data_IF_867502189388
#
_entry.id   IF_867502189388
#
_cell.length_a   1.000
_cell.length_b   1.000
_cell.length_c   1.000
_cell.angle_alpha   90.00
_cell.angle_beta   90.00
_cell.angle_gamma   90.00
#
_symmetry.space_group_name_H-M   'P 1'
#
loop_
_entity.id
_entity.type
_entity.pdbx_description
1 polymer ?
#
# COMPACT_ATOMS: atom_id res chain seq x y z
N UNK A 1 -18.83 -12.25 -12.02
CA UNK A 1 -19.55 -10.85 -10.74
C UNK A 1 -18.85 -11.75 -9.72
N UNK A 2 -18.31 -10.48 -8.85
CA UNK A 2 -17.83 -10.78 -7.31
C UNK A 2 -19.14 -10.88 -6.47
N UNK A 3 -19.92 -10.09 -6.62
CA UNK A 3 -21.07 -9.63 -6.10
C UNK A 3 -22.51 -10.77 -6.37
N UNK A 4 -22.73 -11.50 -5.41
CA UNK A 4 -23.73 -12.59 -5.91
C UNK A 4 -22.94 -13.83 -5.70
N UNK A 5 -21.52 -14.05 -5.89
CA UNK A 5 -20.88 -15.09 -6.18
C UNK A 5 -20.68 -15.33 -5.02
N UNK A 6 -18.99 -14.29 -4.54
CA UNK A 6 -18.16 -14.57 -3.34
C UNK A 6 -18.20 -13.40 -2.11
N UNK A 7 -18.92 -12.54 -2.29
CA UNK A 7 -18.79 -11.35 -1.53
C UNK A 7 -20.20 -10.94 -1.16
N UNK A 8 -21.22 -11.46 -0.09
CA UNK A 8 -22.52 -10.73 0.32
C UNK A 8 -22.52 -9.24 0.97
N UNK A 9 -21.73 -8.45 0.16
CA UNK A 9 -21.78 -6.95 1.04
C UNK A 9 -22.04 -6.01 0.08
N UNK A 10 -21.89 -4.76 0.05
CA UNK A 10 -22.47 -3.67 -1.33
C UNK A 10 -21.36 -3.43 -2.20
N UNK A 11 -22.16 -3.17 -2.90
CA UNK A 11 -21.53 -2.78 -4.52
C UNK A 11 -20.16 -1.78 -4.04
N UNK A 12 -20.18 -0.87 -3.17
CA UNK A 12 -19.52 0.17 -2.77
C UNK A 12 -18.10 -0.21 -2.12
N UNK A 13 -18.10 -1.62 -0.94
CA UNK A 13 -17.21 -1.91 -0.52
C UNK A 13 -16.30 -2.64 -1.83
N UNK A 14 -17.06 -3.04 -2.30
CA UNK A 14 -16.10 -4.06 -3.42
C UNK A 14 -15.42 -2.86 -4.49
N UNK A 15 -16.40 -1.81 -5.26
CA UNK A 15 -15.51 -1.21 -5.92
C UNK A 15 -14.52 -0.41 -5.07
N UNK A 16 -14.52 0.52 -4.33
CA UNK A 16 -13.55 1.35 -3.39
C UNK A 16 -12.38 0.28 -3.15
N UNK A 17 -12.66 -1.04 -2.96
CA UNK A 17 -11.37 -1.90 -2.88
C UNK A 17 -10.75 -1.94 -4.10
N UNK A 18 -11.62 -1.90 -5.25
CA UNK A 18 -10.26 -2.35 -6.64
C UNK A 18 -10.19 -1.22 -6.94
N UNK A 19 -10.66 -0.34 -6.69
CA UNK A 19 -10.25 1.05 -6.72
C UNK A 19 -8.63 1.66 -5.84
N UNK A 20 -8.83 1.17 -5.09
CA UNK A 20 -7.73 1.28 -4.14
C UNK A 20 -6.23 0.54 -4.57
N UNK A 21 -6.87 -0.33 -5.48
CA UNK A 21 -5.86 -1.80 -5.55
C UNK A 21 -5.48 -1.17 -7.29
N UNK A 22 -5.88 0.02 -7.54
CA UNK A 22 -5.57 0.70 -8.96
C UNK A 22 -4.74 1.91 -8.81
N UNK A 23 -4.51 2.36 -7.74
CA UNK A 23 -4.03 3.55 -7.42
C UNK A 23 -2.77 3.50 -6.80
N UNK A 24 -1.81 4.23 -8.01
CA UNK A 24 0.27 4.10 -7.26
C UNK A 24 0.22 5.13 -6.49
N UNK A 25 -0.35 5.51 -5.98
CA UNK A 25 -0.29 6.26 -4.57
C UNK A 25 -0.79 5.75 -3.06
N UNK A 26 -1.44 4.87 -3.60
CA UNK A 26 -1.96 3.68 -2.63
C UNK A 26 -0.99 2.45 -2.66
N UNK A 27 -1.26 1.52 -3.94
CA UNK A 27 -0.24 0.35 -3.66
C UNK A 27 0.91 0.76 -3.91
N UNK A 28 1.84 0.25 -3.90
CA UNK A 28 3.11 -0.12 -4.03
C UNK A 28 3.43 -0.75 -5.44
N UNK A 29 2.80 -1.90 -5.24
CA UNK A 29 2.70 -2.57 -6.45
C UNK A 29 1.00 -2.88 -6.83
N UNK A 30 0.42 -1.94 -7.66
CA UNK A 30 -1.09 -2.16 -7.72
C UNK A 30 -1.09 -3.34 -8.37
N UNK A 31 -1.93 -4.11 -7.86
CA UNK A 31 -3.06 -5.36 -8.05
C UNK A 31 -3.97 -5.29 -9.69
N UNK A 32 -4.75 -4.06 -9.91
CA UNK A 32 -5.57 -3.56 -10.89
C UNK A 32 -4.83 -2.89 -11.81
N UNK A 33 -5.31 -2.74 -13.11
CA UNK A 33 -5.08 -1.67 -14.04
C UNK A 33 -6.15 -0.90 -14.41
N UNK A 34 -6.59 0.06 -14.10
CA UNK A 34 -7.66 0.56 -14.23
C UNK A 34 -7.72 1.49 -15.66
N UNK A 35 -8.90 1.71 -16.30
CA UNK A 35 -9.29 2.84 -17.32
C UNK A 35 -10.45 3.26 -16.91
N UNK A 36 -10.49 4.65 -17.15
CA UNK A 36 -10.68 5.86 -16.82
C UNK A 36 -10.61 6.52 -15.37
N UNK A 37 -11.36 7.53 -14.48
CA UNK A 37 -10.66 8.01 -13.39
C UNK A 37 -11.36 7.26 -12.19
N UNK A 38 -10.09 6.67 -11.76
CA UNK A 38 -9.48 6.41 -10.50
C UNK A 38 -9.17 6.89 -9.35
N UNK A 39 -9.75 8.35 -9.09
CA UNK A 39 -9.05 9.31 -8.08
C UNK A 39 -8.48 9.87 -8.19
N UNK A 40 -7.94 10.55 -7.21
CA UNK A 40 -6.42 11.44 -7.23
C UNK A 40 -5.54 11.48 -5.74
N UNK A 41 -4.66 11.95 -5.84
CA UNK A 41 -4.00 11.94 -4.42
C UNK A 41 -4.67 13.38 -4.01
N UNK A 42 -5.22 14.33 -4.08
CA UNK A 42 -6.41 15.44 -3.63
C UNK A 42 -7.49 14.71 -2.87
N UNK A 43 -7.62 13.63 -3.08
CA UNK A 43 -8.72 13.01 -2.32
C UNK A 43 -10.12 12.67 -3.11
N UNK A 44 -9.83 12.48 -4.76
CA UNK A 44 -11.15 12.94 -5.54
C UNK A 44 -11.49 11.67 -5.40
N UNK A 45 -12.63 11.28 -5.36
CA UNK A 45 -13.19 9.71 -5.75
C UNK A 45 -12.84 9.74 -7.17
N UNK A 46 -12.83 7.97 -7.51
CA UNK A 46 -13.01 7.70 -8.71
C UNK A 46 -14.54 7.57 -8.77
N UNK A 47 -14.60 8.02 -10.64
CA UNK A 47 -15.89 7.84 -11.22
C UNK A 47 -16.53 6.65 -10.54
N UNK A 48 -17.97 6.37 -10.71
CA UNK A 48 -18.95 5.74 -10.69
C UNK A 48 -18.23 4.52 -11.69
N UNK A 49 -18.41 2.86 -10.87
CA UNK A 49 -17.99 2.04 -11.32
C UNK A 49 -19.03 1.76 -13.32
N UNK A 50 -19.74 2.36 -13.51
CA UNK A 50 -19.91 2.48 -15.14
C UNK A 50 -19.19 2.77 -16.09
N UNK A 51 -18.34 3.90 -15.54
CA UNK A 51 -17.50 4.73 -16.38
C UNK A 51 -16.19 4.02 -16.52
N UNK A 52 -15.93 3.15 -15.33
CA UNK A 52 -14.60 3.12 -15.41
C UNK A 52 -14.53 1.24 -15.86
N UNK A 53 -13.08 0.96 -16.42
CA UNK A 53 -12.73 -0.49 -16.95
C UNK A 53 -11.73 -1.20 -15.87
N UNK A 54 -11.92 -2.03 -16.22
CA UNK A 54 -10.31 -2.78 -14.91
C UNK A 54 -10.08 -4.28 -15.23
N UNK A 55 -8.89 -4.28 -15.36
CA UNK A 55 -8.14 -5.54 -15.23
C UNK A 55 -6.88 -5.97 -14.11
N UNK A 56 -6.58 -7.04 -14.41
CA UNK A 56 -5.68 -7.65 -13.33
C UNK A 56 -4.49 -6.55 -14.10
N UNK A 57 -3.32 -6.08 -12.96
CA UNK A 57 -2.13 -6.17 -13.68
C UNK A 57 -1.01 -7.53 -13.91
N UNK A 58 0.00 -6.96 -14.59
CA UNK A 58 0.79 -8.26 -14.85
C UNK A 58 1.44 -8.68 -13.63
N UNK A 59 1.62 -8.07 -12.49
CA UNK A 59 2.02 -9.00 -10.89
C UNK A 59 0.93 -9.75 -10.19
N UNK A 60 -0.25 -9.29 -10.76
CA UNK A 60 -1.94 -9.93 -9.97
C UNK A 60 -1.38 -11.46 -10.25
N UNK A 61 -1.23 -11.80 -11.90
CA UNK A 61 -0.89 -13.39 -12.35
C UNK A 61 -0.08 -14.07 -11.62
N UNK A 62 0.87 -13.34 -10.47
CA UNK A 62 1.75 -14.32 -9.67
C UNK A 62 0.84 -14.14 -8.19
N UNK A 63 -0.14 -13.66 -7.89
CA UNK A 63 -0.46 -14.25 -7.01
C UNK A 63 -1.84 -15.37 -7.24
N UNK A 64 -2.76 -15.30 -8.49
CA UNK A 64 -3.26 -16.52 -9.16
C UNK A 64 -2.51 -17.71 -9.83
N UNK A 65 -1.00 -17.66 -10.24
CA UNK A 65 0.22 -18.46 -10.78
C UNK A 65 -0.39 -19.75 -9.93
N UNK A 66 -0.67 -20.56 -10.81
CA UNK A 66 -0.80 -22.21 -10.22
C UNK A 66 -1.97 -22.35 -9.41
N UNK A 67 -3.28 -21.41 -9.72
CA UNK A 67 -4.27 -21.91 -8.53
C UNK A 67 -4.83 -23.39 -9.17
N UNK A 68 -5.04 -23.27 -10.40
CA UNK A 68 -5.92 -24.57 -10.62
C UNK A 68 -4.78 -26.10 -10.65
N UNK A 69 -4.05 -25.87 -9.77
CA UNK A 69 -3.01 -27.26 -9.95
C UNK A 69 -3.31 -27.72 -8.99
N UNK A 70 -4.02 -27.52 -8.21
CA UNK A 70 -4.15 -28.15 -6.22
C UNK A 70 -3.24 -27.61 -5.42
N UNK A 71 -2.48 -26.21 -5.62
CA UNK A 71 -1.89 -25.95 -4.47
C UNK A 71 -2.36 -24.79 -3.43
N UNK A 72 -3.52 -24.94 -3.91
CA UNK A 72 -4.42 -24.38 -2.02
C UNK A 72 -5.62 -25.22 -2.00
N UNK A 73 -6.63 -25.22 -0.84
CA UNK A 73 -7.58 -25.21 -0.42
C UNK A 73 -8.84 -24.47 -0.82
N UNK A 74 -9.54 -24.83 -1.14
CA UNK A 74 -11.02 -24.41 -1.56
C UNK A 74 -12.34 -24.70 -0.96
N UNK A 75 -12.88 -23.61 -0.02
CA UNK A 75 -14.28 -23.90 0.77
C UNK A 75 -15.41 -23.78 -0.20
N UNK A 76 -16.49 -23.67 0.56
CA UNK A 76 -17.71 -23.43 -0.44
C UNK A 76 -17.89 -21.44 0.26
N UNK A 77 -18.35 -21.21 -0.95
CA UNK A 77 -18.91 -19.86 -1.12
C UNK A 77 -20.02 -19.64 0.42
N UNK A 78 -20.71 -18.02 0.62
CA UNK A 78 -21.33 -17.77 1.21
C UNK A 78 -22.90 -18.85 1.36
N UNK A 79 -23.29 -19.17 0.03
CA UNK A 79 -24.58 -19.79 0.10
C UNK A 79 -24.21 -21.56 -0.60
N UNK A 80 -23.18 -21.70 -0.26
CA UNK A 80 -22.87 -22.78 -1.06
C UNK A 80 -23.03 -23.56 -2.44
N UNK A 81 -23.41 -22.76 -3.39
CA UNK A 81 -23.72 -22.59 -4.56
C UNK A 81 -22.66 -22.21 -5.62
N UNK A 82 -21.01 -21.99 -5.21
CA UNK A 82 -19.84 -21.91 -5.80
C UNK A 82 -18.72 -22.24 -4.71
N UNK A 83 -17.13 -22.42 -5.58
CA UNK A 83 -16.54 -22.44 -4.49
C UNK A 83 -15.54 -21.46 -4.51
N UNK A 84 -14.62 -21.29 -3.46
CA UNK A 84 -13.98 -19.80 -3.29
C UNK A 84 -12.31 -20.15 -2.55
N UNK A 85 -11.39 -19.47 -3.39
CA UNK A 85 -10.34 -20.48 -2.36
C UNK A 85 -10.21 -19.77 -1.09
N UNK A 86 -9.54 -20.40 -0.34
CA UNK A 86 -9.29 -20.20 1.18
C UNK A 86 -7.70 -19.21 1.28
N UNK A 87 -7.29 -18.91 0.61
CA UNK A 87 -6.08 -18.44 0.45
C UNK A 87 -5.45 -18.38 -1.36
N UNK A 88 -4.67 -17.19 -1.87
CA UNK A 88 -4.05 -17.15 -3.04
C UNK A 88 -2.69 -18.23 -2.67
N UNK A 89 -2.65 -18.88 -3.90
CA UNK A 89 -1.00 -19.02 -4.23
C UNK A 89 0.36 -18.13 -3.65
N UNK A 90 0.00 -16.56 -4.38
CA UNK A 90 0.58 -15.74 -3.73
C UNK A 90 2.42 -15.86 -3.81
N UNK A 91 2.80 -15.78 -5.27
CA UNK A 91 4.44 -16.11 -5.54
C UNK A 91 5.24 -15.24 -5.11
N UNK A 92 4.61 -14.60 -4.70
CA UNK A 92 5.64 -13.08 -4.39
C UNK A 92 5.39 -12.88 -2.49
N UNK A 93 6.00 -12.53 -1.87
CA UNK A 93 5.54 -11.63 -0.76
C UNK A 93 4.75 -10.83 -0.22
N UNK A 94 3.52 -10.45 -1.19
CA UNK A 94 2.61 -9.50 -1.07
C UNK A 94 2.49 -8.82 0.25
N UNK A 95 2.30 -9.35 1.12
CA UNK A 95 1.70 -9.25 2.64
C UNK A 95 2.49 -7.81 2.87
N UNK A 96 3.96 -7.98 3.05
CA UNK A 96 4.94 -6.86 3.18
C UNK A 96 5.51 -5.89 1.61
N UNK A 97 5.13 -6.28 0.78
CA UNK A 97 5.17 -5.58 -0.31
C UNK A 97 3.91 -4.35 -0.80
N UNK A 98 2.95 -4.86 -0.37
CA UNK A 98 2.04 -3.33 -0.95
C UNK A 98 1.47 -3.55 0.88
N UNK A 99 1.66 -3.85 1.98
CA UNK A 99 1.57 -3.78 3.03
C UNK A 99 -0.23 -3.83 3.29
N UNK A 100 -0.38 -3.68 4.62
CA UNK A 100 -1.86 -3.96 5.04
C UNK A 100 -2.43 -2.95 6.45
N UNK A 101 -3.62 -2.02 5.99
CA UNK A 101 -4.39 -1.19 6.85
C UNK A 101 -5.69 -1.60 7.33
N UNK A 102 -5.83 -1.95 8.31
CA UNK A 102 -7.43 -2.64 8.72
C UNK A 102 -7.88 -2.25 10.44
N UNK A 103 -9.06 -2.01 10.30
CA UNK A 103 -9.45 -1.54 11.68
C UNK A 103 -10.12 -3.06 12.35
N UNK A 104 -10.02 -3.67 13.45
CA UNK A 104 -11.04 -4.53 13.11
C UNK A 104 -11.96 -4.37 14.67
N UNK A 105 -12.40 -5.59 15.81
CA UNK A 105 -13.02 -5.36 16.87
C UNK A 105 -11.72 -5.35 17.95
N UNK A 106 -11.74 -4.70 19.02
CA UNK A 106 -10.06 -4.83 19.76
C UNK A 106 -9.55 -5.00 19.31
N UNK A 107 -8.67 -4.44 18.21
CA UNK A 107 -7.57 -4.87 17.19
C UNK A 107 -7.60 -4.02 16.09
N UNK A 108 -6.72 -3.72 15.97
CA UNK A 108 -6.17 -3.15 14.47
C UNK A 108 -5.04 -3.30 14.27
N UNK A 109 -4.78 -3.30 12.24
CA UNK A 109 -2.67 -3.69 11.78
C UNK A 109 -2.93 -2.51 11.31
N UNK A 110 -1.51 -2.29 11.31
CA UNK A 110 -1.10 -1.25 10.03
C UNK A 110 0.22 -1.56 9.37
N UNK A 111 0.48 -2.05 8.59
CA UNK A 111 1.95 -2.99 8.08
C UNK A 111 2.30 -1.87 6.51
N UNK A 112 3.39 -1.45 6.95
CA UNK A 112 3.78 -0.35 5.42
C UNK A 112 3.89 -1.28 4.77
N UNK A 113 4.27 -1.01 3.12
CA UNK A 113 4.61 -1.32 2.03
C UNK A 113 6.29 -1.33 1.87
N UNK A 114 7.08 -1.98 1.25
CA UNK A 114 8.19 -2.77 0.67
C UNK A 114 8.52 -2.99 0.18
N UNK A 115 9.98 -2.62 -0.38
CA UNK A 115 10.52 -2.98 -2.09
C UNK A 115 10.72 -4.38 -2.73
N UNK A 116 10.10 -4.47 -3.53
CA UNK A 116 9.64 -6.37 -3.64
C UNK A 116 10.89 -6.71 -3.93
N UNK A 117 12.05 -6.44 -4.12
CA UNK A 117 13.58 -7.27 -4.77
C UNK A 117 14.20 -7.28 -2.84
N UNK A 118 13.69 -5.97 -2.34
CA UNK A 118 14.73 -6.69 -1.22
C UNK A 118 14.28 -7.29 -0.44
N UNK A 119 12.68 -7.41 -0.40
CA UNK A 119 11.77 -8.49 0.53
C UNK A 119 11.64 -9.89 0.04
N UNK A 120 11.66 -9.73 -1.41
CA UNK A 120 12.22 -11.13 -2.61
C UNK A 120 13.57 -11.81 -1.61
N UNK A 121 14.65 -10.98 -1.69
CA UNK A 121 16.32 -10.89 -1.27
C UNK A 121 16.33 -11.43 0.24
N UNK A 122 15.52 -10.84 0.79
CA UNK A 122 15.56 -10.96 2.86
C UNK A 122 14.84 -12.84 2.75
N UNK A 123 13.72 -12.73 1.97
CA UNK A 123 12.94 -14.38 1.91
C UNK A 123 14.17 -15.35 1.48
N UNK A 124 15.09 -15.16 0.12
CA UNK A 124 16.05 -15.43 -0.24
C UNK A 124 17.14 -16.07 0.92
N UNK A 125 17.54 -15.23 1.55
CA UNK A 125 18.28 -15.06 2.85
C UNK A 125 18.16 -16.03 4.25
N UNK A 126 17.02 -15.52 4.55
CA UNK A 126 16.38 -16.72 5.58
C UNK A 126 16.26 -18.42 4.83
N UNK A 127 16.05 -18.39 3.96
CA UNK A 127 16.53 -19.80 3.34
C UNK A 127 17.48 -20.19 3.16
N UNK A 128 18.45 -20.13 3.26
CA UNK A 128 19.75 -20.47 3.21
C UNK A 128 20.26 -20.27 4.52
N UNK A 129 20.01 -19.33 5.14
CA UNK A 129 20.50 -19.62 6.69
C UNK A 129 19.37 -19.04 7.71
N UNK A 130 18.43 -20.17 8.13
CA UNK A 130 17.52 -20.33 9.22
C UNK A 130 17.88 -19.19 9.74
N UNK A 131 19.13 -19.33 11.02
CA UNK A 131 20.12 -18.42 11.87
C UNK A 131 20.27 -16.86 11.69
N UNK A 132 19.51 -16.47 10.66
CA UNK A 132 19.99 -15.31 10.22
C UNK A 132 19.37 -14.10 11.25
N UNK A 133 20.23 -13.14 11.65
CA UNK A 133 19.92 -12.55 12.95
C UNK A 133 18.66 -11.31 12.47
N UNK A 134 18.02 -10.61 13.02
CA UNK A 134 17.46 -9.45 12.06
C UNK A 134 18.54 -8.44 11.62
N UNK A 135 19.59 -7.69 12.17
CA UNK A 135 20.34 -6.88 12.17
C UNK A 135 20.93 -7.50 11.01
N UNK A 136 21.54 -8.37 10.35
CA UNK A 136 21.68 -9.02 8.95
C UNK A 136 20.06 -8.91 7.73
N UNK A 137 19.26 -9.12 8.60
CA UNK A 137 17.86 -8.95 7.58
C UNK A 137 17.93 -7.61 7.09
N UNK A 138 17.85 -6.31 8.51
CA UNK A 138 17.65 -5.48 8.10
C UNK A 138 18.64 -4.90 7.15
N UNK A 139 20.16 -5.28 6.80
CA UNK A 139 21.27 -4.55 5.91
C UNK A 139 20.52 -5.34 4.02
N UNK A 140 19.24 -6.15 4.58
CA UNK A 140 19.11 -6.43 2.95
C UNK A 140 17.62 -5.79 3.09
N UNK A 141 16.89 -5.77 3.87
CA UNK A 141 15.47 -4.95 3.62
C UNK A 141 15.55 -3.74 4.75
N UNK A 142 15.95 -2.64 4.01
CA UNK A 142 16.21 -1.71 5.24
C UNK A 142 15.31 -0.73 6.07
N UNK A 143 14.09 -0.55 5.22
CA UNK A 143 12.65 -0.30 5.77
C UNK A 143 12.16 -0.36 4.89
N UNK A 144 10.63 0.24 5.50
CA UNK A 144 9.57 0.70 4.38
C UNK A 144 10.53 1.46 3.47
N UNK A 145 8.85 1.12 1.95
CA UNK A 145 9.38 1.43 0.43
C UNK A 145 7.99 1.72 0.29
N UNK A 146 7.17 3.32 0.33
CA UNK A 146 6.06 4.13 0.40
C UNK A 146 5.95 4.28 -1.25
N UNK A 147 4.72 3.89 -1.65
CA UNK A 147 4.11 4.41 -3.25
C UNK A 147 4.31 6.26 -3.31
N UNK A 148 4.41 6.65 -2.02
CA UNK A 148 4.27 8.35 -2.41
C UNK A 148 5.72 8.87 -2.37
N UNK A 149 7.04 7.89 -1.85
CA UNK A 149 8.49 7.96 -1.52
C UNK A 149 8.35 9.12 -0.15
N UNK A 150 8.78 10.23 -0.23
CA UNK A 150 8.87 11.08 0.55
C UNK A 150 10.61 10.29 1.39
N UNK A 151 10.58 11.08 2.68
CA UNK A 151 11.54 10.39 4.11
C UNK A 151 11.34 10.10 5.01
N UNK A 152 11.98 9.02 5.28
CA UNK A 152 12.04 8.32 6.73
C UNK A 152 12.76 8.70 7.88
N UNK A 153 12.68 9.38 8.61
CA UNK A 153 13.51 10.02 9.70
C UNK A 153 14.09 8.99 10.98
N UNK A 154 15.19 8.61 10.77
CA UNK A 154 15.99 7.80 11.89
C UNK A 154 15.31 6.32 11.45
N UNK A 155 16.04 5.51 12.00
CA UNK A 155 16.23 3.73 11.88
C UNK A 155 15.40 3.37 13.20
N UNK A 156 15.54 4.04 13.96
CA UNK A 156 15.21 3.33 15.48
C UNK A 156 13.73 2.63 15.51
N UNK A 157 12.81 3.25 14.97
CA UNK A 157 11.28 3.07 14.89
C UNK A 157 11.11 1.97 13.63
N UNK A 158 12.12 1.66 12.56
CA UNK A 158 12.32 0.62 12.00
C UNK A 158 12.57 -0.69 12.68
N UNK A 159 13.49 -0.64 13.53
CA UNK A 159 14.20 -1.62 13.79
C UNK A 159 13.47 -1.95 15.42
N UNK A 160 12.51 -1.61 15.42
CA UNK A 160 11.59 -1.32 16.97
C UNK A 160 10.17 -2.26 16.22
N UNK A 161 9.74 -1.74 15.08
CA UNK A 161 8.48 -2.82 14.45
C UNK A 161 9.03 -3.72 14.12
N UNK A 162 10.17 -4.08 13.26
CA UNK A 162 10.64 -6.06 13.15
C UNK A 162 10.64 -6.39 14.45
N UNK A 163 11.92 -6.00 15.39
CA UNK A 163 11.46 -6.64 16.44
C UNK A 163 10.45 -7.16 17.19
N UNK A 164 9.61 -6.39 17.25
CA UNK A 164 8.59 -6.98 18.09
C UNK A 164 6.92 -6.66 17.28
N UNK A 165 6.94 -6.17 16.34
CA UNK A 165 5.35 -5.88 15.35
C UNK A 165 5.35 -4.46 15.80
N UNK A 166 5.90 -3.99 16.56
CA UNK A 166 5.02 -2.36 17.07
C UNK A 166 6.34 -1.43 17.10
N UNK A 167 6.18 -0.51 16.37
CA UNK A 167 6.77 0.76 16.21
C UNK A 167 6.31 2.08 15.64
N UNK A 168 6.86 3.11 16.00
CA UNK A 168 6.65 4.40 15.33
C UNK A 168 7.65 4.91 14.06
N UNK A 169 7.59 5.00 12.99
CA UNK A 169 8.27 5.77 11.78
C UNK A 169 7.41 7.04 11.60
N UNK A 170 8.40 8.01 11.55
CA UNK A 170 8.53 9.40 11.23
C UNK A 170 8.13 9.58 9.69
N UNK A 171 7.66 10.23 8.98
CA UNK A 171 7.42 10.35 7.81
C UNK A 171 7.60 11.49 7.70
N UNK A 172 8.12 12.42 6.72
CA UNK A 172 8.72 13.90 6.25
C UNK A 172 8.72 14.11 4.75
N UNK A 173 7.85 15.13 4.21
CA UNK A 173 7.91 15.16 3.12
C UNK A 173 9.18 15.30 2.11
N UNK A 174 9.10 15.16 1.40
CA UNK A 174 10.54 16.06 0.27
C UNK A 174 10.54 17.12 0.09
N UNK A 175 10.95 17.92 0.55
CA UNK A 175 11.45 19.69 0.47
C UNK A 175 12.43 20.35 -0.36
N UNK A 176 12.88 21.40 -0.93
CA UNK A 176 13.95 21.73 -1.11
C UNK A 176 13.56 23.65 -1.04
N UNK A 177 14.22 24.29 -0.92
CA UNK A 177 14.32 25.48 -0.71
C UNK A 177 14.91 26.00 -1.94
N UNK A 178 14.34 27.16 -2.80
CA UNK A 178 14.53 27.48 -3.70
C UNK A 178 14.61 28.81 -4.06
N UNK A 179 15.39 30.18 -4.28
CA UNK A 179 15.59 31.39 -4.78
C UNK A 179 14.91 31.70 -5.72
N UNK A 180 13.77 32.57 -5.79
CA UNK A 180 13.35 33.28 -7.02
C UNK A 180 13.85 34.33 -7.42
N UNK A 181 14.11 34.72 -8.68
CA UNK A 181 14.47 35.88 -9.53
C UNK A 181 14.25 36.97 -8.82
N UNK A 182 13.10 37.29 -7.56
CA UNK A 182 12.83 38.30 -6.69
C UNK A 182 13.96 37.93 -5.31
N UNK A 183 14.93 37.44 -5.35
CA UNK A 183 15.40 37.40 -4.21
C UNK A 183 15.05 36.60 -2.61
N UNK A 184 13.48 36.25 -2.66
CA UNK A 184 12.72 35.32 -2.37
C UNK A 184 12.76 34.16 -2.13
N UNK A 185 12.90 33.54 -0.93
CA UNK A 185 13.14 32.10 -0.93
C UNK A 185 11.57 31.85 -1.01
N UNK A 186 11.40 30.43 -1.72
CA UNK A 186 10.25 29.76 -1.77
C UNK A 186 10.58 28.31 -1.09
N UNK A 187 9.36 27.37 -0.77
CA UNK A 187 9.61 25.77 -0.35
C UNK A 187 8.60 24.59 -1.77
N UNK A 188 9.54 24.57 -2.30
CA UNK A 188 9.10 23.30 -3.18
C UNK A 188 8.84 22.29 -2.37
N UNK A 189 7.79 21.76 -2.13
CA UNK A 189 7.57 20.32 -1.88
C UNK A 189 7.01 19.28 -3.40
N UNK A 190 8.25 17.90 -3.23
CA UNK A 190 8.18 17.10 -4.84
C UNK A 190 7.42 15.83 -4.03
N UNK A 191 7.53 15.21 -2.80
CA UNK A 191 6.70 14.48 -2.12
C UNK A 191 6.53 14.51 -1.30
N UNK A 192 4.88 13.63 -1.11
CA UNK A 192 4.34 13.68 0.41
C UNK A 192 4.40 12.45 0.98
N UNK A 193 4.13 12.19 2.26
CA UNK A 193 3.69 11.42 3.25
C UNK A 193 2.75 10.46 3.10
N UNK A 194 3.12 8.90 3.07
CA UNK A 194 2.05 8.23 2.63
C UNK A 194 0.50 8.55 3.19
N UNK A 195 -0.29 8.11 2.67
CA UNK A 195 -1.97 8.00 2.90
C UNK A 195 -2.48 9.64 3.47
N UNK A 196 -0.92 10.78 2.89
CA UNK A 196 -1.72 11.92 3.11
C UNK A 196 -2.36 12.84 2.39
N UNK A 197 -3.71 12.83 2.41
CA UNK A 197 -4.18 14.04 0.92
C UNK A 197 -3.52 15.16 0.93
N UNK A 198 -3.68 15.74 -0.26
CA UNK A 198 -2.76 17.03 -0.78
C UNK A 198 -3.37 18.02 -0.55
N UNK A 199 -4.70 18.19 -1.23
CA UNK A 199 -5.70 19.14 -0.73
C UNK A 199 -5.86 19.93 0.60
N UNK A 200 -6.12 18.74 1.33
CA UNK A 200 -6.23 18.86 2.72
C UNK A 200 -4.69 19.51 3.35
N UNK A 201 -3.51 18.98 2.97
CA UNK A 201 -2.39 19.50 3.55
C UNK A 201 -2.17 21.30 3.28
N UNK A 202 -2.89 21.21 2.03
CA UNK A 202 -2.55 22.66 1.18
C UNK A 202 -3.34 23.97 2.48
N UNK A 203 -4.96 23.48 2.39
CA UNK A 203 -5.77 23.94 3.43
C UNK A 203 -5.25 24.02 4.74
N UNK A 204 -4.17 22.99 4.72
CA UNK A 204 -4.43 23.47 7.09
C UNK A 204 -2.98 24.45 6.45
N UNK A 205 -1.77 24.64 5.60
CA UNK A 205 -0.93 25.79 5.69
C UNK A 205 -1.67 27.09 5.57
N UNK A 206 -2.66 26.81 4.32
CA UNK A 206 -3.34 28.32 4.16
C UNK A 206 -4.08 28.61 5.69
N UNK A 207 -4.81 27.59 6.34
CA UNK A 207 -5.71 28.12 7.48
C UNK A 207 -4.63 28.33 8.69
N UNK A 208 -3.16 27.79 8.85
CA UNK A 208 -1.74 28.61 9.85
C UNK A 208 -1.69 29.90 8.94
N UNK A 209 -1.53 30.10 7.97
CA UNK A 209 -1.42 31.44 7.64
C UNK A 209 -2.08 32.28 7.91
N UNK A 210 -3.53 32.09 8.04
CA UNK A 210 -4.49 32.80 7.92
C UNK A 210 -4.83 33.26 9.29
N UNK A 211 -4.46 32.40 10.36
CA UNK A 211 -4.46 32.44 12.00
C UNK A 211 -3.24 32.71 12.59
N UNK A 212 -2.14 33.28 11.60
CA UNK A 212 -0.86 33.64 11.89
C UNK A 212 -0.16 32.95 13.20
N UNK A 213 -0.17 31.51 12.92
CA UNK A 213 0.55 30.16 13.23
C UNK A 213 1.44 29.69 12.82
#
# INVERSE_FOLDING_TARGET
KVIGKYHPHGDSAVYEAMVRMAQDFNYRYMLVQGHGNFGSVDGDSAAAMRYTEARMSKISMEILRDINKDTIDYQDNYDGSEKEPVVMPARFPNLLVNGAAGIAVGMATNIPPHQLGEVIDGVLAVSKNPDITLPELMEIIPGPDFPTAGLILGRSGIRKAYETGRGSITLRAKAQIEETSSGKPVIIITEIPYQVNKARLIEKIADLVRDKK
#
